data_IF_380659023184
#
_entry.id   IF_380659023184
#
_cell.length_a   1.000
_cell.length_b   1.000
_cell.length_c   1.000
_cell.angle_alpha   90.00
_cell.angle_beta   90.00
_cell.angle_gamma   90.00
#
_symmetry.space_group_name_H-M   'P 1'
#
loop_
_entity.id
_entity.type
_entity.pdbx_description
1 polymer ?
#
# COMPACT_ATOMS: atom_id res chain seq x y z
N UNK A 1 7.43 11.32 3.58
CA UNK A 1 6.83 11.55 2.98
C UNK A 1 5.32 11.35 3.56
N UNK A 2 5.02 12.59 4.07
CA UNK A 2 3.25 12.29 4.49
C UNK A 2 2.21 11.88 3.66
N UNK A 3 1.80 10.44 4.13
CA UNK A 3 1.13 9.84 2.56
C UNK A 3 -0.36 10.62 2.61
N UNK A 4 -0.81 11.08 3.40
CA UNK A 4 -2.67 12.18 3.82
C UNK A 4 -2.56 13.29 4.55
N UNK A 5 -2.63 13.99 3.94
CA UNK A 5 -3.31 15.35 4.29
C UNK A 5 -5.36 14.72 4.41
N UNK A 6 -5.28 14.96 5.29
CA UNK A 6 -7.27 14.29 5.94
C UNK A 6 -7.95 14.92 4.29
N UNK A 7 -8.28 14.10 3.62
CA UNK A 7 -8.80 14.27 2.43
C UNK A 7 -10.01 14.90 2.27
N UNK A 8 -10.92 15.44 3.68
CA UNK A 8 -12.29 16.40 3.57
C UNK A 8 -11.37 17.79 3.92
N UNK A 9 -10.32 17.76 3.45
CA UNK A 9 -9.73 19.38 3.44
C UNK A 9 -9.72 20.07 1.84
N UNK A 10 -9.90 18.90 0.84
CA UNK A 10 -9.34 19.07 -0.56
C UNK A 10 -10.02 19.26 -0.96
N UNK A 11 -11.08 19.78 -2.60
CA UNK A 11 -11.99 19.89 -3.10
C UNK A 11 -11.93 18.86 -3.65
N UNK A 12 -13.41 17.99 -3.87
CA UNK A 12 -13.84 17.04 -4.51
C UNK A 12 -12.88 16.06 -5.68
N UNK A 13 -12.59 16.89 -7.04
CA UNK A 13 -11.95 16.93 -7.95
C UNK A 13 -10.14 16.81 -7.62
N UNK A 14 -9.49 17.20 -6.18
CA UNK A 14 -8.02 17.32 -6.02
C UNK A 14 -8.27 15.56 -5.28
N UNK A 15 -9.10 15.48 -4.65
CA UNK A 15 -9.12 14.06 -4.15
C UNK A 15 -9.15 12.76 -4.68
N UNK A 16 -10.03 13.37 -6.18
CA UNK A 16 -9.83 11.83 -7.59
C UNK A 16 -8.88 12.11 -7.75
N UNK A 17 -7.67 12.63 -8.12
CA UNK A 17 -6.35 13.01 -8.33
C UNK A 17 -5.69 12.73 -7.56
N UNK A 18 -5.43 12.53 -6.38
CA UNK A 18 -4.86 12.37 -5.01
C UNK A 18 -4.92 10.50 -5.41
N UNK A 19 -6.17 9.97 -4.99
CA UNK A 19 -6.56 8.46 -5.14
C UNK A 19 -5.77 8.21 -6.17
N UNK A 20 -6.40 8.78 -7.81
CA UNK A 20 -5.28 8.35 -8.33
C UNK A 20 -4.14 7.80 -8.51
N UNK A 21 -3.21 8.99 -8.37
CA UNK A 21 -1.89 8.82 -7.49
C UNK A 21 -1.55 7.74 -6.53
N UNK A 22 -2.05 7.52 -5.67
CA UNK A 22 -1.95 6.63 -5.01
C UNK A 22 -2.56 5.48 -5.13
N UNK A 23 -3.45 4.70 -5.74
CA UNK A 23 -3.49 3.89 -6.72
C UNK A 23 -2.82 3.41 -7.97
N UNK A 24 -1.99 4.05 -8.36
CA UNK A 24 -0.81 4.26 -9.37
C UNK A 24 0.74 3.58 -8.58
N UNK A 25 0.90 4.41 -7.69
CA UNK A 25 1.72 4.19 -6.83
C UNK A 25 2.16 2.69 -5.88
N UNK A 26 0.69 2.65 -5.44
CA UNK A 26 0.60 0.78 -4.21
C UNK A 26 0.46 0.25 -5.86
N UNK A 27 -0.09 0.13 -7.00
CA UNK A 27 0.22 -0.75 -8.27
C UNK A 27 1.43 -0.91 -8.09
N UNK A 28 2.54 0.23 -8.30
CA UNK A 28 3.78 0.13 -8.64
C UNK A 28 4.24 -0.13 -7.65
N UNK A 29 4.52 0.46 -6.56
CA UNK A 29 5.13 -0.60 -5.71
C UNK A 29 4.92 -1.69 -4.96
N UNK A 30 3.52 -2.44 -5.04
CA UNK A 30 3.39 -3.80 -5.14
C UNK A 30 4.24 -4.87 -6.20
N UNK A 31 4.33 -4.22 -7.29
CA UNK A 31 4.89 -5.11 -8.80
C UNK A 31 6.38 -5.03 -8.13
N UNK A 32 6.46 -3.53 -8.66
CA UNK A 32 7.92 -4.13 -8.35
C UNK A 32 9.04 -3.51 -7.45
N UNK A 33 8.25 -3.70 -6.11
CA UNK A 33 9.36 -3.98 -4.84
C UNK A 33 8.70 -5.18 -4.00
N UNK A 34 7.53 -5.12 -3.75
CA UNK A 34 7.01 -5.78 -2.46
C UNK A 34 6.97 -7.32 -2.74
N UNK A 35 5.65 -7.76 -4.36
CA UNK A 35 6.27 -8.85 -4.59
C UNK A 35 7.68 -9.83 -5.23
N UNK A 36 8.16 -9.29 -5.51
CA UNK A 36 10.08 -9.61 -5.39
C UNK A 36 10.81 -9.99 -4.42
N UNK A 37 10.49 -9.09 -3.14
CA UNK A 37 11.05 -9.41 -1.76
C UNK A 37 10.01 -10.43 -1.69
N UNK A 38 8.76 -10.44 -0.96
CA UNK A 38 8.23 -11.53 -1.01
C UNK A 38 8.98 -12.64 -1.18
N UNK A 39 8.89 -12.99 -3.01
CA UNK A 39 9.11 -13.98 -3.78
C UNK A 39 11.11 -14.63 -3.58
N UNK A 40 11.59 -13.34 -3.12
CA UNK A 40 13.09 -13.37 -2.44
C UNK A 40 12.79 -14.67 -0.93
N UNK A 41 11.89 -13.80 -0.12
CA UNK A 41 12.09 -14.68 0.88
C UNK A 41 11.19 -15.84 1.16
N UNK A 42 10.36 -16.64 0.28
CA UNK A 42 10.08 -17.52 -0.18
C UNK A 42 10.94 -18.67 -0.68
N UNK A 43 11.52 -17.90 -1.31
CA UNK A 43 12.79 -18.70 -2.32
C UNK A 43 13.87 -19.29 -1.36
N UNK A 44 14.23 -18.12 -0.35
CA UNK A 44 14.97 -18.22 1.05
C UNK A 44 14.90 -19.11 1.82
N UNK A 45 13.26 -19.33 2.34
CA UNK A 45 13.19 -20.40 3.35
C UNK A 45 13.04 -21.52 2.84
N UNK A 46 12.80 -21.97 2.13
CA UNK A 46 12.81 -23.19 0.88
C UNK A 46 14.10 -24.01 0.94
N UNK A 47 15.39 -23.52 0.86
CA UNK A 47 16.76 -23.16 0.98
C UNK A 47 17.16 -23.67 2.91
N UNK A 48 17.36 -25.46 2.58
CA UNK A 48 17.63 -25.98 4.02
C UNK A 48 18.89 -25.97 4.31
N UNK A 49 20.33 -25.28 3.38
CA UNK A 49 21.41 -25.25 3.45
C UNK A 49 21.64 -24.44 4.28
N UNK A 50 22.63 -24.12 4.90
CA UNK A 50 22.86 -23.41 5.70
C UNK A 50 24.02 -22.49 5.51
N UNK A 51 25.09 -23.39 3.86
CA UNK A 51 26.02 -22.83 3.68
C UNK A 51 25.57 -22.12 2.15
N UNK A 52 24.30 -22.06 1.95
CA UNK A 52 23.02 -21.07 0.74
C UNK A 52 22.81 -20.37 1.39
N UNK A 53 21.92 -20.28 2.59
CA UNK A 53 21.09 -19.72 2.86
C UNK A 53 21.34 -18.99 4.76
N UNK A 54 22.29 -18.00 5.05
CA UNK A 54 22.56 -18.06 6.50
C UNK A 54 21.42 -17.19 7.39
N UNK A 55 21.08 -17.89 8.88
CA UNK A 55 19.99 -17.33 9.62
C UNK A 55 19.88 -15.81 9.30
N UNK A 56 21.39 -15.25 8.95
CA UNK A 56 21.28 -13.42 9.11
C UNK A 56 20.52 -13.22 7.93
N UNK A 57 20.88 -13.83 6.87
CA UNK A 57 20.12 -13.58 5.28
C UNK A 57 18.74 -13.61 5.34
N UNK A 58 18.62 -15.09 5.84
CA UNK A 58 16.80 -14.90 6.34
C UNK A 58 16.03 -13.90 6.67
N UNK A 59 17.02 -13.53 7.89
CA UNK A 59 16.52 -12.61 9.05
C UNK A 59 16.36 -10.62 8.03
N UNK A 60 17.40 -10.96 7.31
CA UNK A 60 17.39 -9.42 6.49
C UNK A 60 16.55 -9.53 5.52
N UNK A 61 16.03 -11.15 4.42
CA UNK A 61 14.94 -10.87 3.77
C UNK A 61 13.97 -10.93 4.10
N UNK A 62 13.11 -11.27 5.39
CA UNK A 62 12.67 -11.14 6.24
C UNK A 62 12.09 -9.95 6.14
N UNK A 63 13.29 -8.41 6.77
CA UNK A 63 12.81 -7.80 7.18
C UNK A 63 12.89 -6.59 6.23
N UNK A 64 12.64 -7.01 4.54
CA UNK A 64 12.92 -6.05 3.64
C UNK A 64 11.22 -6.24 2.93
N UNK A 65 10.54 -7.62 3.88
CA UNK A 65 9.71 -8.04 2.95
C UNK A 65 8.76 -7.18 3.75
N UNK A 66 9.00 -7.16 5.10
CA UNK A 66 7.87 -6.39 5.98
C UNK A 66 8.20 -5.06 5.70
N UNK A 67 9.65 -4.30 5.25
CA UNK A 67 9.11 -3.12 5.18
C UNK A 67 8.51 -2.24 3.94
N UNK A 68 8.20 -3.22 3.05
CA UNK A 68 7.71 -3.23 1.68
C UNK A 68 6.39 -3.19 2.11
N UNK A 69 6.04 -4.24 3.07
CA UNK A 69 4.28 -4.65 3.27
C UNK A 69 3.76 -3.31 4.24
N UNK A 70 4.61 -2.61 4.60
CA UNK A 70 4.46 -1.60 5.73
C UNK A 70 4.21 -0.45 4.51
N UNK A 71 5.53 -0.33 3.96
CA UNK A 71 4.96 0.84 2.42
C UNK A 71 3.93 0.43 1.80
N UNK A 72 3.38 -0.64 1.50
CA UNK A 72 2.06 -1.04 0.53
C UNK A 72 0.60 -0.55 1.50
N UNK A 73 1.04 -1.25 2.67
CA UNK A 73 -0.53 -0.53 3.82
C UNK A 73 -0.92 0.39 3.97
N UNK A 74 0.33 1.01 3.86
CA UNK A 74 -0.01 2.99 4.49
C UNK A 74 -0.30 3.56 3.33
N UNK A 75 0.05 3.40 1.87
CA UNK A 75 -0.58 3.72 0.58
C UNK A 75 -1.88 3.21 0.65
N UNK A 76 -2.34 1.72 0.82
CA UNK A 76 -3.78 1.25 0.61
C UNK A 76 -4.30 2.52 1.68
N UNK A 77 -3.81 2.30 2.92
CA UNK A 77 -4.92 3.07 3.83
C UNK A 77 -5.20 4.78 3.66
N UNK A 78 -4.03 5.39 2.73
CA UNK A 78 -4.25 6.76 2.09
C UNK A 78 -5.29 6.88 1.51
N UNK A 79 -4.92 5.34 0.22
CA UNK A 79 -6.14 5.56 -0.73
C UNK A 79 -7.16 5.06 -0.42
N UNK A 80 -7.60 4.44 0.58
CA UNK A 80 -8.81 3.67 1.44
C UNK A 80 -9.50 5.06 1.83
N UNK A 81 -8.79 6.14 2.62
CA UNK A 81 -9.24 6.76 2.83
C UNK A 81 -9.95 8.25 2.39
N UNK A 82 -9.26 8.35 0.60
CA UNK A 82 -9.76 9.06 -0.11
C UNK A 82 -10.78 8.72 -1.07
N UNK A 83 -10.70 7.32 -1.20
CA UNK A 83 -11.87 7.12 -1.53
C UNK A 83 -13.06 7.09 -0.59
N UNK A 84 -13.34 6.75 0.46
CA UNK A 84 -14.18 6.90 1.18
C UNK A 84 -15.02 7.99 1.35
N UNK A 85 -14.20 8.88 1.39
CA UNK A 85 -13.95 10.85 1.47
C UNK A 85 -15.27 11.11 0.13
N UNK A 86 -14.39 10.46 -0.91
CA UNK A 86 -15.16 10.78 -2.42
C UNK A 86 -16.18 9.82 -2.37
N UNK A 87 -16.49 8.65 -1.88
CA UNK A 87 -18.16 7.89 -1.96
C UNK A 87 -19.33 8.95 -0.97
N UNK A 88 -18.52 9.45 0.15
CA UNK A 88 -19.27 10.33 1.13
C UNK A 88 -19.69 11.63 0.32
N UNK A 89 -19.15 12.28 -0.32
CA UNK A 89 -19.29 13.44 -0.72
C UNK A 89 -20.66 13.13 -1.95
N UNK A 90 -20.42 11.92 -2.82
CA UNK A 90 -20.80 11.55 -4.29
C UNK A 90 -22.04 11.32 -3.75
N UNK A 91 -22.33 10.71 -2.67
CA UNK A 91 -23.45 10.19 -1.97
C UNK A 91 -24.43 11.39 -1.59
N UNK A 92 -23.66 12.13 -0.87
CA UNK A 92 -24.70 13.51 -0.31
C UNK A 92 -25.05 14.26 -1.32
N UNK A 93 -24.07 14.05 -2.13
CA UNK A 93 -24.56 15.19 -3.64
C UNK A 93 -25.58 14.22 -4.64
N UNK A 94 -25.87 13.62 -4.24
CA UNK A 94 -26.46 12.61 -5.11
C UNK A 94 -28.11 12.35 -4.23
N UNK A 95 -28.48 13.04 -2.71
CA UNK A 95 -29.40 12.32 -2.01
C UNK A 95 -29.80 11.08 -1.64
N UNK A 96 -28.50 10.73 -1.60
CA UNK A 96 -28.69 9.14 -0.90
C UNK A 96 -28.46 8.83 0.27
N UNK A 97 -28.69 9.79 1.00
CA UNK A 97 -28.92 9.66 2.47
C UNK A 97 -29.37 8.10 2.95
N UNK A 98 -28.31 7.28 3.50
CA UNK A 98 -28.48 6.21 3.77
C UNK A 98 -28.79 6.15 5.78
N UNK A 99 -30.02 5.94 5.96
CA UNK A 99 -30.65 5.67 7.54
C UNK A 99 -29.80 5.21 8.21
#
# INVERSE_FOLDING_TARGET
MEFAKDPDTLPLAERFLVSQMLARELSEHVRQTFLPRLSALRHAAKESDVEVVTDQEMHDRMKSAMEADDYSSRLFAGLFAYLDSIESETRSMLGVVEW
#
